data_IF_206706131065
#
_entry.id   IF_206706131065
#
_cell.length_a   1.000
_cell.length_b   1.000
_cell.length_c   1.000
_cell.angle_alpha   90.00
_cell.angle_beta   90.00
_cell.angle_gamma   90.00
#
_symmetry.space_group_name_H-M   'P 1'
#
loop_
_entity.id
_entity.type
_entity.pdbx_description
1 polymer ?
#
# COMPACT_ATOMS: atom_id res chain seq x y z
N UNK A 1 -7.52 -55.41 24.95
CA UNK A 1 -8.34 -56.74 24.48
C UNK A 1 -9.77 -56.32 24.20
N UNK A 2 -10.53 -56.29 23.41
CA UNK A 2 -12.05 -55.59 23.23
C UNK A 2 -12.08 -54.38 22.68
N UNK A 3 -13.15 -53.70 21.65
CA UNK A 3 -13.57 -54.31 20.94
C UNK A 3 -14.15 -53.95 19.61
N UNK A 4 -13.61 -53.38 18.42
CA UNK A 4 -13.99 -52.52 17.06
C UNK A 4 -15.33 -52.68 17.53
N UNK A 5 -15.55 -51.24 16.63
CA UNK A 5 -17.21 -50.91 16.28
C UNK A 5 -16.93 -50.33 15.72
N UNK A 6 -16.91 -50.81 13.84
CA UNK A 6 -17.45 -49.81 12.32
C UNK A 6 -18.73 -49.74 12.45
N UNK A 7 -19.33 -48.49 11.93
CA UNK A 7 -20.49 -47.79 11.90
C UNK A 7 -20.21 -46.87 10.23
N UNK A 8 -20.80 -47.86 9.53
CA UNK A 8 -20.66 -47.21 8.12
C UNK A 8 -21.79 -45.98 7.99
N UNK A 9 -21.78 -44.45 8.08
CA UNK A 9 -22.67 -43.82 7.44
C UNK A 9 -22.10 -43.08 6.26
N UNK A 10 -23.00 -43.35 4.68
CA UNK A 10 -23.45 -42.31 4.30
C UNK A 10 -22.92 -41.11 3.96
N UNK A 11 -22.17 -40.92 2.54
CA UNK A 11 -22.36 -39.58 1.86
C UNK A 11 -23.36 -38.50 1.66
N UNK A 12 -23.01 -37.45 1.26
CA UNK A 12 -23.90 -36.62 0.97
C UNK A 12 -22.62 -35.02 0.60
N UNK A 13 -22.07 -35.12 -0.68
CA UNK A 13 -21.22 -33.71 -0.85
C UNK A 13 -22.22 -32.48 -1.09
N UNK A 14 -22.52 -31.54 0.12
CA UNK A 14 -23.30 -29.92 -0.18
C UNK A 14 -22.21 -29.29 -1.03
N UNK A 15 -22.56 -29.75 -2.34
CA UNK A 15 -21.81 -28.58 -3.54
C UNK A 15 -22.53 -27.61 -3.34
N UNK A 16 -21.56 -26.29 -2.67
CA UNK A 16 -22.15 -24.72 -2.68
C UNK A 16 -21.62 -24.13 -4.40
N UNK A 17 -22.10 -23.97 -5.30
CA UNK A 17 -22.53 -23.34 -6.36
C UNK A 17 -22.27 -22.33 -5.95
N UNK A 18 -21.66 -21.01 -5.59
CA UNK A 18 -21.47 -19.70 -5.69
C UNK A 18 -21.30 -19.48 -7.26
N UNK A 19 -22.41 -18.84 -7.64
CA UNK A 19 -22.88 -18.00 -9.00
C UNK A 19 -22.21 -16.91 -8.69
N UNK A 20 -20.47 -16.58 -9.63
CA UNK A 20 -19.97 -15.59 -10.05
C UNK A 20 -20.38 -15.11 -10.71
N UNK A 21 -20.95 -13.96 -10.66
CA UNK A 21 -21.43 -12.72 -11.22
C UNK A 21 -20.35 -11.97 -11.43
N UNK A 22 -19.42 -11.98 -12.78
CA UNK A 22 -18.35 -11.39 -13.34
C UNK A 22 -18.80 -11.31 -14.53
N UNK A 23 -19.30 -9.72 -14.87
CA UNK A 23 -19.31 -9.68 -16.34
C UNK A 23 -18.39 -9.28 -17.33
N UNK A 24 -18.04 -10.65 -18.16
CA UNK A 24 -17.16 -10.30 -19.39
C UNK A 24 -17.27 -9.38 -20.17
N UNK A 25 -16.67 -8.58 -20.56
CA UNK A 25 -16.93 -7.40 -21.33
C UNK A 25 -15.89 -7.82 -22.63
N UNK A 26 -16.47 -9.00 -22.85
CA UNK A 26 -16.16 -8.88 -24.44
C UNK A 26 -16.26 -8.33 -25.78
N UNK A 27 -14.90 -7.37 -26.07
CA UNK A 27 -14.78 -6.79 -27.64
C UNK A 27 -13.74 -6.28 -27.92
N UNK A 28 -13.05 -7.39 -28.68
CA UNK A 28 -11.86 -7.33 -29.45
C UNK A 28 -12.44 -6.25 -30.49
N UNK A 29 -11.98 -5.46 -30.82
CA UNK A 29 -10.57 -5.12 -31.61
C UNK A 29 -10.86 -3.83 -32.35
N UNK A 30 -9.46 -3.48 -31.84
CA UNK A 30 -8.72 -2.30 -33.10
C UNK A 30 -8.61 -0.91 -33.45
N UNK A 31 -7.95 -0.06 -32.51
CA UNK A 31 -7.12 1.21 -33.30
C UNK A 31 -8.38 2.81 -32.68
N UNK A 32 -7.63 3.06 -31.74
CA UNK A 32 -7.17 4.80 -31.83
C UNK A 32 -6.62 5.46 -30.69
N UNK A 33 -5.18 5.52 -30.58
CA UNK A 33 -4.56 6.54 -29.27
C UNK A 33 -5.24 7.88 -29.69
N UNK A 34 -6.15 8.12 -28.77
CA UNK A 34 -6.51 9.28 -28.51
C UNK A 34 -6.46 9.18 -26.75
N UNK A 35 -5.15 10.01 -26.72
CA UNK A 35 -4.86 10.19 -24.72
C UNK A 35 -6.81 10.78 -24.13
N UNK A 36 -7.09 10.18 -23.12
CA UNK A 36 -7.44 10.33 -22.66
C UNK A 36 -7.21 11.26 -21.28
N UNK A 37 -6.89 12.71 -21.69
CA UNK A 37 -7.37 13.88 -20.19
C UNK A 37 -8.22 13.43 -19.48
N UNK A 38 -7.50 12.35 -18.20
CA UNK A 38 -7.76 12.10 -17.23
C UNK A 38 -7.70 13.08 -16.42
N UNK A 39 -8.95 14.76 -16.45
CA UNK A 39 -9.13 15.99 -15.86
C UNK A 39 -10.06 15.10 -15.12
N UNK A 40 -10.21 14.42 -13.84
CA UNK A 40 -11.36 14.35 -13.06
C UNK A 40 -11.06 13.08 -12.31
N UNK A 41 -10.66 13.48 -11.30
CA UNK A 41 -11.53 13.25 -9.52
C UNK A 41 -10.32 13.70 -8.41
N UNK A 42 -10.32 15.08 -8.39
CA UNK A 42 -10.01 15.54 -6.83
C UNK A 42 -11.58 14.90 -5.82
N UNK A 43 -11.59 13.88 -5.69
CA UNK A 43 -12.14 13.38 -4.50
C UNK A 43 -11.29 13.43 -3.37
N UNK A 44 -10.94 13.97 -2.76
CA UNK A 44 -10.26 14.00 -1.90
C UNK A 44 -10.95 13.66 -0.82
N UNK A 45 -10.90 12.15 -0.57
CA UNK A 45 -11.60 11.95 0.15
C UNK A 45 -11.88 12.46 1.93
N UNK A 46 -12.98 12.41 2.43
CA UNK A 46 -13.50 13.12 3.81
C UNK A 46 -12.66 12.32 4.82
N UNK A 47 -11.17 11.41 5.04
CA UNK A 47 -10.58 10.73 5.55
C UNK A 47 -9.60 11.27 5.37
N UNK A 48 -8.87 12.13 4.19
CA UNK A 48 -7.82 12.76 4.18
C UNK A 48 -7.90 14.68 4.58
N UNK A 49 -8.98 15.13 4.62
CA UNK A 49 -9.44 16.06 5.50
C UNK A 49 -9.29 15.98 7.25
N UNK A 50 -9.31 15.09 7.93
CA UNK A 50 -9.31 14.56 9.14
C UNK A 50 -7.44 14.40 9.73
N UNK A 51 -7.11 13.63 8.71
CA UNK A 51 -5.19 13.09 9.14
C UNK A 51 -4.13 14.59 8.40
N UNK A 52 -4.32 15.22 9.63
CA UNK A 52 -3.41 16.14 9.03
C UNK A 52 -2.28 16.36 10.46
N UNK A 53 -1.47 16.73 10.40
CA UNK A 53 -0.11 16.99 11.04
C UNK A 53 0.03 17.34 12.06
N UNK A 54 -1.24 17.77 12.88
CA UNK A 54 -1.96 17.98 14.50
C UNK A 54 -2.81 17.17 14.61
N UNK A 55 -3.15 16.21 14.07
CA UNK A 55 -4.44 14.66 14.49
C UNK A 55 -4.02 13.92 14.48
N UNK A 56 -2.45 13.58 13.24
CA UNK A 56 -1.54 12.11 13.70
C UNK A 56 -1.30 12.04 14.48
N UNK A 57 -1.04 10.73 14.92
CA UNK A 57 -0.46 9.99 16.18
C UNK A 57 1.21 9.62 15.45
N UNK A 58 1.83 10.42 14.77
CA UNK A 58 3.11 9.90 14.34
C UNK A 58 4.19 9.89 15.60
N UNK A 59 5.28 8.96 15.10
CA UNK A 59 6.71 9.27 16.25
C UNK A 59 7.16 10.24 16.94
N UNK A 60 6.99 11.55 16.20
CA UNK A 60 7.32 12.64 16.08
C UNK A 60 6.43 13.55 15.97
N UNK A 61 5.90 14.36 16.87
CA UNK A 61 4.87 15.82 16.33
C UNK A 61 5.14 16.23 15.10
N UNK A 62 4.01 16.40 14.36
CA UNK A 62 4.29 17.22 13.10
C UNK A 62 5.38 16.90 11.98
N UNK A 63 5.54 15.68 12.33
CA UNK A 63 6.98 15.13 11.16
C UNK A 63 6.24 13.82 10.97
N UNK A 64 6.56 13.61 9.69
CA UNK A 64 6.45 11.79 8.82
C UNK A 64 7.91 11.23 8.94
N UNK A 65 7.67 10.76 9.37
CA UNK A 65 9.01 9.57 9.90
C UNK A 65 9.31 8.30 8.63
N UNK A 66 9.79 8.53 7.04
CA UNK A 66 9.77 7.28 5.93
C UNK A 66 11.07 6.12 6.43
N UNK A 67 10.67 4.70 6.39
CA UNK A 67 11.51 4.45 6.17
C UNK A 67 12.06 3.95 4.84
N UNK A 68 12.83 3.55 4.30
CA UNK A 68 13.32 3.00 3.28
C UNK A 68 14.44 1.79 3.30
N UNK A 69 14.78 1.15 2.36
CA UNK A 69 16.27 0.61 2.27
C UNK A 69 17.41 1.60 2.02
N UNK A 70 18.70 1.11 2.61
CA UNK A 70 19.89 1.63 2.08
C UNK A 70 21.19 0.55 1.19
N UNK A 71 21.28 0.80 -0.19
CA UNK A 71 21.02 1.44 -0.95
C UNK A 71 19.53 1.31 -1.66
N UNK A 72 18.80 2.52 -1.77
CA UNK A 72 17.68 2.86 -2.34
C UNK A 72 17.49 2.88 -3.92
N UNK A 73 17.72 2.07 -4.25
CA UNK A 73 17.86 2.00 -5.61
C UNK A 73 16.85 2.34 -7.09
N UNK A 74 17.40 2.52 -8.27
CA UNK A 74 16.93 3.19 -8.66
C UNK A 74 16.17 1.60 -10.18
N UNK A 75 14.72 1.97 -10.71
CA UNK A 75 14.44 3.66 -10.37
C UNK A 75 13.31 4.00 -9.49
N UNK A 76 13.15 3.64 -7.99
CA UNK A 76 12.61 3.85 -7.30
C UNK A 76 13.20 5.16 -6.40
N UNK A 77 14.20 4.75 -6.02
CA UNK A 77 14.99 5.88 -5.65
C UNK A 77 16.53 6.62 -6.89
N UNK A 78 16.14 7.85 -6.73
CA UNK A 78 17.46 8.34 -7.69
C UNK A 78 18.43 8.24 -7.05
N UNK A 79 19.83 7.88 -7.30
CA UNK A 79 21.14 8.34 -6.99
C UNK A 79 21.20 7.73 -5.49
N UNK A 80 20.63 6.65 -5.10
CA UNK A 80 20.66 6.57 -3.49
C UNK A 80 20.06 7.45 -2.57
N UNK A 81 19.41 8.52 -2.78
CA UNK A 81 18.65 9.59 -1.98
C UNK A 81 17.21 9.78 -2.17
N UNK A 82 16.26 9.19 -0.96
CA UNK A 82 15.35 9.74 -0.85
C UNK A 82 14.50 11.02 -0.61
N UNK A 83 15.41 11.67 -0.40
CA UNK A 83 14.83 13.04 -0.06
C UNK A 83 14.86 14.05 -1.27
N UNK A 84 15.38 13.47 -2.76
CA UNK A 84 15.26 14.40 -3.51
C UNK A 84 14.15 14.39 -4.41
N UNK A 85 13.15 13.26 -3.90
CA UNK A 85 11.58 14.03 -4.31
C UNK A 85 11.83 12.64 -5.86
N UNK A 86 12.67 11.99 -6.37
CA UNK A 86 13.09 11.26 -7.33
C UNK A 86 13.34 10.03 -7.45
N UNK A 87 12.69 9.24 -8.63
CA UNK A 87 12.41 7.72 -8.23
C UNK A 87 10.77 7.74 -8.21
N UNK A 88 10.39 6.53 -8.70
CA UNK A 88 9.02 6.29 -8.12
C UNK A 88 8.36 6.57 -6.64
N UNK A 89 9.18 5.57 -6.06
CA UNK A 89 8.79 5.57 -4.22
C UNK A 89 9.44 6.67 -3.81
N UNK A 90 10.07 7.59 -4.27
CA UNK A 90 10.44 9.42 -3.40
C UNK A 90 9.07 10.08 -3.94
N UNK A 91 9.04 9.87 -5.19
CA UNK A 91 7.71 10.55 -5.79
C UNK A 91 6.32 10.18 -5.09
N UNK A 92 6.10 9.47 -4.66
CA UNK A 92 5.09 8.84 -4.24
C UNK A 92 4.76 8.88 -2.77
N UNK A 93 5.83 8.76 -2.12
CA UNK A 93 6.11 9.14 -0.71
C UNK A 93 5.68 10.99 -0.17
N UNK A 94 6.40 11.56 -1.01
CA UNK A 94 6.51 13.17 -1.27
C UNK A 94 4.65 13.17 -1.52
N UNK A 95 3.91 13.12 -2.53
CA UNK A 95 3.11 12.86 -3.01
C UNK A 95 1.51 12.38 -1.77
N UNK A 96 2.13 11.45 -0.98
CA UNK A 96 1.30 11.06 0.16
C UNK A 96 1.47 12.04 1.75
N UNK A 97 2.59 12.67 1.17
CA UNK A 97 3.07 14.06 2.48
C UNK A 97 2.59 14.79 2.59
N UNK A 98 2.32 15.26 1.16
CA UNK A 98 1.42 16.64 0.33
C UNK A 98 -0.29 16.15 1.07
N UNK A 99 -0.72 14.89 0.60
CA UNK A 99 -2.20 14.74 0.24
C UNK A 99 -2.63 14.66 2.52
N UNK A 100 -1.50 14.61 2.48
CA UNK A 100 -1.75 14.38 4.57
C UNK A 100 -1.54 15.92 5.09
N UNK A 101 -0.92 16.53 4.18
CA UNK A 101 -1.04 17.97 4.99
C UNK A 101 0.21 18.64 5.21
N UNK A 102 1.80 17.61 5.18
CA UNK A 102 2.93 17.91 5.53
C UNK A 102 3.40 18.48 4.11
N UNK A 103 4.67 19.06 4.95
CA UNK A 103 5.43 20.03 3.82
C UNK A 103 6.87 19.07 3.91
N UNK A 104 7.57 19.28 2.70
CA UNK A 104 8.89 18.70 2.08
C UNK A 104 10.21 18.72 3.84
N UNK A 105 10.03 19.74 4.29
CA UNK A 105 11.16 19.62 5.25
C UNK A 105 10.48 19.29 6.74
N UNK A 106 8.80 18.85 6.59
CA UNK A 106 8.40 18.08 7.34
C UNK A 106 8.74 16.10 7.45
N UNK A 107 9.26 15.82 6.54
CA UNK A 107 9.44 14.54 5.97
C UNK A 107 10.73 13.97 6.40
N UNK A 108 11.04 12.77 6.94
CA UNK A 108 12.54 12.76 7.41
C UNK A 108 12.32 11.14 7.08
N UNK A 109 13.46 10.68 6.89
CA UNK A 109 13.81 9.72 6.01
C UNK A 109 15.19 8.64 6.98
N UNK A 110 14.48 7.81 7.45
CA UNK A 110 15.02 6.65 8.15
C UNK A 110 15.90 5.14 7.32
N UNK A 111 17.15 4.81 7.38
CA UNK A 111 17.39 3.38 6.85
C UNK A 111 16.73 2.12 7.43
N UNK A 112 16.09 1.35 6.71
CA UNK A 112 15.29 0.41 7.67
C UNK A 112 16.01 -0.93 6.43
N UNK A 113 16.61 -1.82 7.47
CA UNK A 113 17.03 -3.28 6.73
C UNK A 113 15.82 -3.79 6.43
N UNK A 114 15.90 -4.64 5.53
CA UNK A 114 14.60 -5.55 5.22
C UNK A 114 14.06 -6.80 6.23
N UNK A 115 15.01 -7.30 7.21
CA UNK A 115 14.44 -7.79 8.55
C UNK A 115 14.44 -7.16 9.19
N UNK A 116 14.24 -5.85 9.32
CA UNK A 116 13.82 -4.89 10.33
C UNK A 116 12.31 -4.43 9.72
N UNK A 117 11.86 -4.48 8.22
CA UNK A 117 10.64 -3.91 8.08
C UNK A 117 9.43 -4.42 8.75
N UNK A 118 9.58 -5.58 8.57
CA UNK A 118 8.57 -6.62 8.78
C UNK A 118 8.47 -6.83 10.41
N UNK A 119 9.54 -7.17 11.14
CA UNK A 119 9.74 -7.92 12.71
C UNK A 119 8.92 -6.88 13.13
N UNK A 120 8.17 -8.32 13.82
CA UNK A 120 7.23 -7.79 14.90
C UNK A 120 7.66 -6.41 16.16
N UNK A 121 7.29 -5.61 16.61
CA UNK A 121 7.16 -5.09 17.57
C UNK A 121 7.09 -2.97 17.43
N UNK A 122 7.73 -2.50 18.21
CA UNK A 122 7.89 -0.78 17.67
C UNK A 122 8.72 -0.44 16.26
N UNK A 123 8.14 0.66 15.41
CA UNK A 123 8.95 1.04 14.79
C UNK A 123 9.76 1.89 14.36
N UNK A 124 10.73 2.43 14.05
CA UNK A 124 11.10 3.63 14.20
C UNK A 124 10.84 4.62 12.89
N UNK A 125 9.97 4.01 12.17
CA UNK A 125 9.26 4.75 10.79
C UNK A 125 7.55 5.01 11.32
N UNK A 126 7.12 6.17 11.01
CA UNK A 126 5.83 6.07 10.68
C UNK A 126 5.29 5.13 9.69
N UNK A 127 5.66 4.65 8.02
CA UNK A 127 5.61 3.84 7.27
C UNK A 127 6.88 3.31 6.48
N UNK A 128 7.10 2.38 5.92
CA UNK A 128 8.10 2.20 5.25
C UNK A 128 7.48 1.65 3.97
N UNK A 129 8.55 2.54 3.10
CA UNK A 129 8.54 2.36 1.37
C UNK A 129 9.67 1.22 0.76
#
# INVERSE_FOLDING_TARGET
MRLSRSSLVLATPLLLAAVACAPVDDTTDNTTDTASDSAGSTSSSAAAETCTPDSMETLTARTLTIGTDSPAYDPWFSKNDPTNGKGYESAVAYAVAEQLGYTADQVTWVKVPFNSSYKPGPKDFDFDI
#
